data_IF_547378484421
#
_entry.id   IF_547378484421
#
_cell.length_a   1.000
_cell.length_b   1.000
_cell.length_c   1.000
_cell.angle_alpha   90.00
_cell.angle_beta   90.00
_cell.angle_gamma   90.00
#
_symmetry.space_group_name_H-M   'P 1'
#
loop_
_entity.id
_entity.type
_entity.pdbx_description
1 polymer ?
#
# COMPACT_ATOMS: atom_id res chain seq x y z
N UNK A 1 8.43 -3.64 -7.29
CA UNK A 1 8.65 -3.55 -5.95
C UNK A 1 8.68 -2.46 -5.63
N UNK A 2 8.29 -1.68 -3.94
CA UNK A 2 8.16 -0.41 -3.54
C UNK A 2 9.33 0.07 -3.16
N UNK A 3 10.01 0.99 -3.52
CA UNK A 3 11.88 1.73 -3.32
C UNK A 3 12.26 2.34 -1.77
N UNK A 4 11.49 1.60 -1.03
CA UNK A 4 12.03 2.87 0.45
C UNK A 4 11.40 1.62 1.90
N UNK A 5 11.99 0.56 2.19
CA UNK A 5 11.58 -0.26 3.16
C UNK A 5 12.42 -0.67 4.27
N UNK A 6 13.74 -0.79 3.67
CA UNK A 6 14.86 -1.01 4.59
C UNK A 6 16.11 0.06 4.09
N UNK A 7 15.75 0.61 5.41
CA UNK A 7 16.61 1.68 6.59
C UNK A 7 16.11 2.47 7.63
N UNK A 8 14.76 1.72 8.53
CA UNK A 8 14.75 2.86 9.46
C UNK A 8 14.33 1.48 10.84
N UNK A 9 15.43 0.73 11.13
CA UNK A 9 15.09 0.27 12.30
C UNK A 9 16.52 -0.14 13.14
N UNK A 10 17.85 0.28 12.42
CA UNK A 10 19.18 0.36 13.49
C UNK A 10 19.39 1.94 14.55
N UNK A 11 18.32 2.90 14.18
CA UNK A 11 18.72 4.56 15.02
C UNK A 11 17.38 4.59 15.80
N UNK A 12 17.38 3.67 16.90
CA UNK A 12 16.08 4.35 17.82
C UNK A 12 17.03 4.27 19.13
N UNK A 13 17.70 5.02 19.40
CA UNK A 13 18.79 5.17 20.70
C UNK A 13 17.82 6.50 21.08
N UNK A 14 17.16 5.79 22.22
CA UNK A 14 16.76 6.68 23.47
C UNK A 14 17.61 7.73 24.54
N UNK A 15 18.00 8.87 24.19
CA UNK A 15 18.96 9.52 24.99
C UNK A 15 17.94 10.97 25.50
N UNK A 16 17.77 11.28 26.50
CA UNK A 16 17.52 12.99 26.77
C UNK A 16 18.40 13.77 25.97
N UNK A 17 17.45 15.13 25.60
CA UNK A 17 18.07 16.21 25.03
C UNK A 17 18.85 17.15 26.68
N UNK A 18 19.98 17.00 26.39
CA UNK A 18 21.16 17.53 27.38
C UNK A 18 21.25 19.40 26.13
N UNK A 19 20.75 20.34 26.03
CA UNK A 19 21.78 21.86 25.33
C UNK A 19 22.76 21.85 26.31
N UNK A 20 23.55 22.35 25.28
CA UNK A 20 25.16 22.92 25.13
C UNK A 20 26.34 22.01 25.19
N UNK A 21 26.01 20.87 24.52
CA UNK A 21 27.46 20.27 23.87
C UNK A 21 27.79 20.41 22.44
N UNK A 22 29.19 21.36 22.11
CA UNK A 22 29.94 21.56 21.43
C UNK A 22 29.74 21.42 19.86
N UNK A 23 29.26 22.02 19.15
CA UNK A 23 29.40 22.19 17.69
C UNK A 23 30.92 21.32 16.62
N UNK A 24 31.68 21.28 17.65
CA UNK A 24 33.09 20.30 16.96
C UNK A 24 32.95 18.90 17.53
N UNK A 25 32.47 18.19 18.14
CA UNK A 25 32.06 16.78 18.47
C UNK A 25 31.25 16.27 17.34
N UNK A 26 30.22 16.99 16.85
CA UNK A 26 29.11 16.18 16.25
C UNK A 26 29.52 16.03 14.72
N UNK A 27 30.71 16.67 14.17
CA UNK A 27 31.53 17.40 13.12
C UNK A 27 31.92 15.51 12.71
N UNK A 28 32.56 14.68 13.71
CA UNK A 28 33.13 13.62 13.77
C UNK A 28 32.47 12.49 13.14
N UNK A 29 31.19 12.23 13.22
CA UNK A 29 30.14 10.90 13.38
C UNK A 29 29.28 11.09 12.56
N UNK A 30 28.87 11.95 11.23
CA UNK A 30 27.83 12.24 10.42
C UNK A 30 28.57 11.22 9.09
N UNK A 31 28.02 10.47 8.78
CA UNK A 31 28.49 9.47 7.26
C UNK A 31 27.07 9.52 6.44
N UNK A 32 27.89 10.00 5.24
CA UNK A 32 27.11 9.65 4.14
C UNK A 32 26.87 8.82 3.83
N UNK A 33 25.46 8.30 3.34
CA UNK A 33 25.33 6.99 2.42
C UNK A 33 24.52 7.30 1.28
N UNK A 34 25.68 6.68 -0.09
CA UNK A 34 24.86 6.70 -1.03
C UNK A 34 24.13 5.96 -1.89
N UNK A 35 22.74 5.64 -1.79
CA UNK A 35 22.14 4.34 -2.36
C UNK A 35 22.23 3.71 -3.56
N UNK A 36 22.93 4.37 -4.60
CA UNK A 36 23.04 3.83 -5.77
C UNK A 36 24.31 3.13 -5.64
N UNK A 37 25.18 3.26 -4.84
CA UNK A 37 26.40 3.10 -4.69
C UNK A 37 26.57 2.03 -3.52
N UNK A 38 25.95 2.12 -2.72
CA UNK A 38 26.15 0.90 -1.40
C UNK A 38 27.51 1.52 -0.41
N UNK A 39 27.73 2.48 -0.76
CA UNK A 39 28.84 3.07 0.28
C UNK A 39 28.64 4.58 0.55
N UNK A 40 29.10 3.86 2.27
CA UNK A 40 28.90 5.00 3.66
C UNK A 40 30.67 5.37 3.56
N UNK A 41 30.79 7.15 3.59
CA UNK A 41 31.82 7.69 3.81
C UNK A 41 31.97 9.06 5.15
N UNK A 42 32.56 9.39 5.33
CA UNK A 42 32.49 10.87 6.29
C UNK A 42 31.98 11.85 5.62
N UNK A 43 30.66 12.15 5.97
CA UNK A 43 30.02 13.51 5.49
C UNK A 43 30.33 14.62 5.60
N UNK A 44 31.41 14.63 4.96
CA UNK A 44 31.96 16.27 4.07
C UNK A 44 31.70 17.06 2.99
N UNK A 45 30.95 18.09 2.57
CA UNK A 45 30.09 18.49 2.14
C UNK A 45 31.27 18.61 0.62
N UNK A 46 32.37 18.64 0.63
CA UNK A 46 32.82 18.31 -0.80
C UNK A 46 33.63 17.02 -0.96
N UNK A 47 33.67 15.98 -0.12
CA UNK A 47 34.11 14.37 -0.43
C UNK A 47 31.68 13.89 -1.42
N UNK A 48 30.82 14.49 -0.79
CA UNK A 48 29.58 13.83 -1.05
C UNK A 48 29.88 14.87 -2.76
N UNK A 49 29.81 15.75 -3.27
CA UNK A 49 30.47 16.42 -4.34
C UNK A 49 31.25 15.98 -5.08
N UNK A 50 32.62 15.26 -4.84
CA UNK A 50 33.13 14.49 -5.55
C UNK A 50 33.23 13.20 -6.18
N UNK A 51 32.04 12.48 -4.85
CA UNK A 51 31.24 11.21 -5.21
C UNK A 51 30.41 11.05 -5.74
N UNK A 52 29.11 12.33 -5.93
CA UNK A 52 28.08 12.30 -7.12
C UNK A 52 28.21 12.86 -8.42
N UNK A 53 29.41 13.38 -8.53
CA UNK A 53 30.21 13.59 -9.58
C UNK A 53 31.27 12.82 -10.27
N UNK A 54 31.21 11.54 -9.22
CA UNK A 54 32.18 10.32 -9.86
C UNK A 54 31.81 9.90 -11.14
N UNK A 55 32.67 9.41 -11.93
CA UNK A 55 32.18 8.71 -13.48
C UNK A 55 31.63 6.97 -12.41
N UNK A 56 31.83 6.34 -11.37
CA UNK A 56 31.31 5.25 -10.82
C UNK A 56 29.69 5.53 -10.31
N UNK A 57 29.59 6.54 -9.71
CA UNK A 57 28.58 7.00 -9.18
C UNK A 57 27.49 7.18 -10.17
N UNK A 58 27.84 8.33 -11.51
CA UNK A 58 27.10 8.20 -12.46
C UNK A 58 26.78 6.89 -13.23
N UNK A 59 27.77 6.04 -13.47
CA UNK A 59 27.80 4.99 -13.81
C UNK A 59 26.35 3.91 -13.42
N UNK A 60 26.73 4.05 -11.79
CA UNK A 60 25.52 3.11 -11.11
C UNK A 60 24.06 3.50 -11.07
N UNK A 61 24.37 4.88 -10.98
CA UNK A 61 23.16 5.63 -11.05
C UNK A 61 22.23 5.21 -12.45
N UNK A 62 23.08 5.81 -13.47
CA UNK A 62 22.34 5.17 -14.99
C UNK A 62 21.55 3.56 -14.91
N UNK A 63 22.31 2.83 -14.61
CA UNK A 63 22.32 1.39 -13.89
C UNK A 63 20.83 0.94 -13.38
N UNK A 64 20.58 1.89 -12.30
CA UNK A 64 19.69 1.94 -11.57
C UNK A 64 18.23 2.57 -12.20
N UNK A 65 18.74 3.82 -12.86
CA UNK A 65 17.37 3.64 -14.21
C UNK A 65 17.20 2.91 -15.51
N UNK A 66 18.42 2.41 -15.43
CA UNK A 66 17.90 1.52 -16.72
C UNK A 66 17.46 0.14 -16.60
N UNK A 67 17.37 -0.70 -15.09
CA UNK A 67 16.63 -1.31 -15.27
C UNK A 67 15.31 -1.46 -14.57
N UNK A 68 14.94 -0.02 -14.69
CA UNK A 68 13.62 0.34 -14.81
C UNK A 68 13.01 0.78 -15.74
N UNK A 69 13.52 0.64 -16.93
CA UNK A 69 13.16 1.25 -18.59
C UNK A 69 12.28 0.53 -19.06
N UNK A 70 11.01 1.01 -19.60
CA UNK A 70 9.66 0.90 -20.58
C UNK A 70 10.53 -0.16 -21.43
N UNK A 71 10.05 -1.53 -21.81
CA UNK A 71 10.54 -2.06 -22.60
C UNK A 71 10.27 -1.17 -24.41
N UNK A 72 8.79 -0.45 -24.28
CA UNK A 72 8.70 0.43 -25.45
C UNK A 72 9.86 0.91 -26.14
N UNK A 73 10.29 2.11 -24.66
CA UNK A 73 11.46 2.92 -24.81
C UNK A 73 13.07 2.24 -25.47
N UNK A 74 13.34 1.08 -24.76
CA UNK A 74 14.18 0.49 -25.13
C UNK A 74 14.33 -0.23 -26.60
N UNK A 75 13.39 -0.76 -26.72
CA UNK A 75 13.31 -1.17 -28.34
C UNK A 75 13.21 -0.24 -29.19
N UNK A 76 12.41 1.50 -28.97
CA UNK A 76 12.67 2.01 -29.83
C UNK A 76 14.44 3.06 -29.87
N UNK A 77 14.97 3.06 -28.68
CA UNK A 77 16.52 3.10 -29.16
C UNK A 77 17.20 2.59 -29.70
N UNK A 78 17.07 0.96 -29.44
CA UNK A 78 17.74 0.26 -29.61
C UNK A 78 17.51 0.01 -31.61
N UNK A 79 16.87 0.16 -31.65
CA UNK A 79 15.96 -0.58 -32.95
C UNK A 79 17.27 0.78 -34.07
N UNK A 80 16.82 2.24 -33.46
CA UNK A 80 17.79 3.30 -34.10
C UNK A 80 19.53 3.22 -33.96
N UNK A 81 19.82 2.07 -33.19
CA UNK A 81 21.57 2.04 -32.90
C UNK A 81 22.12 1.28 -34.29
N UNK A 82 23.25 1.59 -34.92
CA UNK A 82 23.93 -0.13 -35.66
C UNK A 82 24.18 -0.70 -34.99
N UNK A 83 24.10 -2.01 -35.34
CA UNK A 83 24.36 -3.01 -34.25
C UNK A 83 26.07 -3.04 -33.98
N UNK A 84 26.22 -3.32 -32.71
CA UNK A 84 27.55 -3.32 -32.50
C UNK A 84 28.38 -5.03 -33.35
N UNK A 85 29.64 -4.04 -34.16
CA UNK A 85 30.30 -5.22 -35.29
C UNK A 85 31.05 -6.19 -34.16
N UNK A 86 31.25 -5.81 -33.14
CA UNK A 86 32.20 -6.32 -32.17
C UNK A 86 31.76 -7.44 -31.19
N UNK A 87 30.22 -7.13 -30.76
CA UNK A 87 29.55 -8.71 -30.49
C UNK A 87 29.11 -9.12 -31.84
N UNK A 88 28.85 -8.92 -32.62
CA UNK A 88 28.47 -9.93 -33.80
C UNK A 88 30.09 -10.65 -34.19
N UNK A 89 30.94 -10.37 -34.30
CA UNK A 89 31.86 -10.62 -34.80
C UNK A 89 32.33 -12.11 -33.40
N UNK A 90 32.65 -11.99 -32.51
CA UNK A 90 33.36 -12.28 -31.31
C UNK A 90 32.23 -13.03 -30.30
N UNK A 91 30.94 -12.26 -30.12
CA UNK A 91 29.77 -12.71 -29.18
C UNK A 91 29.92 -12.09 -27.99
N UNK A 92 31.05 -11.24 -27.75
CA UNK A 92 31.57 -10.44 -26.48
C UNK A 92 31.94 -8.95 -27.12
N UNK A 93 31.53 -8.67 -26.22
CA UNK A 93 31.80 -7.16 -26.15
C UNK A 93 32.06 -6.15 -25.10
N UNK A 94 33.99 -5.87 -25.32
CA UNK A 94 34.24 -5.08 -23.96
C UNK A 94 33.69 -3.98 -23.20
N UNK A 95 33.10 -3.33 -23.87
CA UNK A 95 31.89 -1.97 -23.33
C UNK A 95 30.60 -2.44 -22.77
N UNK A 96 30.36 -3.55 -22.34
CA UNK A 96 29.03 -4.61 -22.14
C UNK A 96 27.39 -3.17 -21.90
N UNK A 97 27.40 -3.22 -21.01
CA UNK A 97 25.57 -2.71 -21.56
C UNK A 97 25.82 -1.13 -21.56
N UNK A 98 27.01 -0.39 -21.22
CA UNK A 98 27.49 0.83 -22.03
C UNK A 98 27.82 1.05 -22.98
N UNK A 99 27.55 0.06 -23.90
CA UNK A 99 27.66 0.13 -25.38
C UNK A 99 27.11 1.23 -26.20
N UNK A 100 28.11 1.75 -26.58
CA UNK A 100 27.37 3.11 -28.07
C UNK A 100 26.69 2.40 -29.09
N UNK A 101 26.79 1.35 -29.70
CA UNK A 101 26.50 0.44 -30.45
C UNK A 101 25.17 -0.55 -29.83
N UNK A 102 24.14 -1.18 -30.83
CA UNK A 102 22.81 -2.19 -30.46
C UNK A 102 23.40 -3.39 -30.11
N UNK A 103 23.34 -4.05 -29.20
CA UNK A 103 23.60 -5.22 -28.64
C UNK A 103 22.04 -6.27 -28.49
N UNK A 104 21.11 -5.70 -29.28
CA UNK A 104 19.96 -6.15 -29.15
C UNK A 104 20.04 -7.83 -29.72
N UNK A 105 19.55 -8.45 -29.95
CA UNK A 105 19.93 -9.80 -30.38
C UNK A 105 17.98 -10.51 -31.24
N UNK A 106 18.22 -11.04 -31.79
CA UNK A 106 16.84 -11.53 -32.56
C UNK A 106 15.81 -11.59 -31.96
N UNK A 107 16.25 -12.68 -30.77
CA UNK A 107 15.61 -13.29 -29.55
C UNK A 107 15.46 -12.11 -28.39
N UNK A 108 16.03 -11.36 -28.13
CA UNK A 108 15.84 -10.49 -26.82
C UNK A 108 15.05 -9.05 -27.69
N UNK A 109 14.92 -8.91 -29.11
CA UNK A 109 14.16 -7.96 -29.82
C UNK A 109 12.74 -8.71 -29.72
N UNK A 110 12.15 -9.73 -30.07
CA UNK A 110 11.36 -10.37 -30.33
C UNK A 110 10.48 -10.44 -28.64
N UNK A 111 11.17 -11.12 -27.81
CA UNK A 111 10.92 -10.44 -26.32
C UNK A 111 10.65 -9.34 -25.29
N UNK A 112 11.04 -8.54 -26.16
CA UNK A 112 10.87 -6.77 -25.88
C UNK A 112 9.59 -6.71 -27.03
N UNK A 113 9.15 -7.09 -27.81
CA UNK A 113 8.08 -6.81 -28.68
C UNK A 113 6.96 -7.32 -28.11
N UNK A 114 6.96 -8.66 -27.89
CA UNK A 114 5.67 -9.68 -26.74
C UNK A 114 5.97 -8.81 -25.68
N UNK A 115 6.51 -8.77 -24.83
CA UNK A 115 6.28 -8.16 -23.50
C UNK A 115 5.46 -6.63 -23.82
N UNK A 116 5.54 -5.75 -24.76
CA UNK A 116 4.66 -4.37 -25.06
C UNK A 116 3.61 -4.55 -25.60
N UNK A 117 3.23 -5.96 -26.59
CA UNK A 117 2.09 -6.25 -26.95
C UNK A 117 1.13 -6.96 -25.70
N UNK A 118 1.48 -7.27 -24.48
CA UNK A 118 1.25 -7.91 -23.81
C UNK A 118 0.43 -6.47 -22.43
N UNK A 119 1.33 -5.66 -22.00
CA UNK A 119 0.80 -4.60 -21.93
C UNK A 119 -0.01 -4.04 -22.05
N UNK A 120 0.18 -3.80 -23.98
CA UNK A 120 -0.85 -3.25 -24.41
C UNK A 120 -2.27 -3.55 -24.25
N UNK A 121 -2.32 -4.93 -24.04
CA UNK A 121 -3.77 -5.71 -24.07
C UNK A 121 -4.51 -5.77 -22.82
N UNK A 122 -3.41 -5.57 -21.60
CA UNK A 122 -3.81 -5.28 -20.59
C UNK A 122 -4.38 -3.98 -20.52
N UNK A 123 -3.79 -3.26 -20.82
CA UNK A 123 -4.44 -1.69 -20.75
C UNK A 123 -5.28 -1.32 -21.10
N UNK A 124 -5.52 -2.20 -22.62
CA UNK A 124 -7.03 -2.23 -23.28
C UNK A 124 -8.11 -2.95 -22.38
N UNK A 125 -7.55 -4.15 -21.91
CA UNK A 125 -8.85 -5.05 -20.96
C UNK A 125 -8.97 -4.16 -19.90
N UNK A 126 -8.29 -3.57 -19.41
CA UNK A 126 -8.32 -2.47 -17.97
C UNK A 126 -8.71 -1.23 -18.60
N UNK A 127 -9.03 -0.49 -19.48
CA UNK A 127 -9.79 0.18 -19.75
C UNK A 127 -11.47 -0.37 -20.41
N UNK A 128 -11.77 -1.52 -21.02
CA UNK A 128 -12.69 -1.92 -21.02
C UNK A 128 -13.35 -2.00 -19.57
N UNK A 129 -12.79 -2.84 -18.88
CA UNK A 129 -13.09 -2.77 -17.59
C UNK A 129 -13.84 -1.47 -16.60
N UNK A 130 -13.14 -0.58 -17.12
CA UNK A 130 -13.40 1.40 -16.44
C UNK A 130 -14.26 1.28 -17.45
N UNK A 131 -14.66 1.40 -18.65
CA UNK A 131 -15.67 1.56 -19.24
C UNK A 131 -16.74 0.96 -19.10
N UNK A 132 -16.84 -0.67 -18.75
CA UNK A 132 -17.73 -1.45 -18.19
C UNK A 132 -18.18 -0.82 -17.19
N UNK A 133 -17.72 -0.23 -15.79
CA UNK A 133 -18.07 -0.22 -14.86
C UNK A 133 -18.59 1.56 -15.04
N UNK A 134 -18.54 2.17 -15.72
CA UNK A 134 -18.76 3.47 -15.90
C UNK A 134 -20.42 3.63 -16.80
N UNK A 135 -20.53 2.54 -17.41
CA UNK A 135 -21.63 2.23 -17.46
C UNK A 135 -22.70 2.48 -16.50
N UNK A 136 -23.92 3.55 -16.54
CA UNK A 136 -24.45 4.21 -15.80
C UNK A 136 -25.73 2.94 -14.85
N UNK A 137 -25.61 2.67 -13.63
CA UNK A 137 -26.31 1.55 -12.93
C UNK A 137 -28.16 1.70 -13.82
N UNK A 138 -28.02 0.50 -13.90
CA UNK A 138 -29.50 0.08 -15.01
C UNK A 138 -31.18 0.55 -14.16
N UNK A 139 -31.95 0.97 -14.56
CA UNK A 139 -33.22 0.92 -14.04
C UNK A 139 -33.18 -0.26 -13.20
N UNK A 140 -32.96 -1.31 -13.01
CA UNK A 140 -32.89 -2.29 -12.48
C UNK A 140 -32.24 -2.67 -11.38
N UNK A 141 -30.61 -2.21 -11.84
CA UNK A 141 -29.84 -1.99 -10.80
C UNK A 141 -30.26 -0.93 -9.60
N UNK A 142 -31.31 -0.20 -9.94
CA UNK A 142 -31.94 1.30 -8.84
C UNK A 142 -32.83 0.36 -7.96
N UNK A 143 -33.71 -0.33 -8.75
CA UNK A 143 -34.94 -0.89 -8.05
C UNK A 143 -34.27 -2.00 -6.98
N UNK A 144 -33.54 -3.09 -7.57
CA UNK A 144 -33.09 -3.99 -6.27
C UNK A 144 -31.90 -3.03 -5.47
N UNK A 145 -31.48 -2.08 -5.51
CA UNK A 145 -30.98 -1.19 -4.70
C UNK A 145 -32.08 -0.48 -3.52
N UNK A 146 -33.28 -0.27 -4.20
CA UNK A 146 -34.37 0.32 -3.46
C UNK A 146 -34.89 -0.89 -2.40
N UNK A 147 -35.37 -1.99 -3.15
CA UNK A 147 -36.15 -2.72 -2.28
C UNK A 147 -34.77 -3.80 -1.42
N UNK A 148 -33.90 -3.58 -1.39
CA UNK A 148 -32.71 -3.91 -0.10
C UNK A 148 -32.27 -3.15 0.87
N UNK A 149 -32.85 -1.71 0.48
CA UNK A 149 -33.30 -0.94 1.86
C UNK A 149 -33.47 -1.33 3.26
N UNK A 150 -32.99 -2.05 4.17
CA UNK A 150 -33.55 -1.84 5.49
C UNK A 150 -34.38 -1.14 5.71
N UNK A 151 -35.43 -1.68 6.00
CA UNK A 151 -36.87 -0.31 6.86
C UNK A 151 -36.08 -0.15 7.95
N UNK A 152 -36.18 1.08 8.42
CA UNK A 152 -36.06 1.89 9.73
C UNK A 152 -36.87 1.18 10.66
N UNK A 153 -36.48 0.23 11.65
CA UNK A 153 -37.37 0.02 13.04
C UNK A 153 -37.11 1.09 13.19
N UNK A 154 -38.73 2.06 13.28
CA UNK A 154 -39.06 3.24 14.02
C UNK A 154 -39.17 2.63 15.76
N UNK A 155 -37.86 3.31 16.30
CA UNK A 155 -37.93 2.96 17.80
C UNK A 155 -38.35 3.39 18.90
N UNK A 156 -39.73 3.92 18.11
CA UNK A 156 -40.85 4.07 18.80
C UNK A 156 -42.27 2.84 18.85
N UNK A 157 -42.08 2.00 18.56
CA UNK A 157 -42.81 1.21 18.89
C UNK A 157 -42.06 -0.47 20.10
N UNK A 158 -41.39 -0.04 20.42
CA UNK A 158 -40.96 -1.41 21.30
C UNK A 158 -40.79 -1.19 22.75
N UNK A 159 -40.42 0.05 23.02
CA UNK A 159 -40.32 0.37 24.59
C UNK A 159 -41.82 0.55 24.86
N UNK A 160 -42.97 0.84 24.66
CA UNK A 160 -44.44 0.61 25.04
C UNK A 160 -44.62 -0.54 25.61
N UNK A 161 -44.76 -1.62 25.36
CA UNK A 161 -45.80 -2.39 26.14
C UNK A 161 -44.87 -3.24 26.78
N UNK A 162 -43.65 -3.68 26.65
CA UNK A 162 -43.15 -4.50 27.72
C UNK A 162 -43.27 -3.94 29.13
N UNK A 163 -43.07 -2.87 29.21
CA UNK A 163 -43.09 -2.05 30.60
C UNK A 163 -44.22 -2.14 31.35
N UNK A 164 -45.63 -1.39 30.32
CA UNK A 164 -46.85 -1.86 31.11
C UNK A 164 -47.16 -3.64 31.60
N UNK A 165 -46.71 -4.70 30.36
CA UNK A 165 -46.85 -5.67 30.99
C UNK A 165 -45.97 -6.47 32.18
N UNK A 166 -44.57 -5.79 32.15
CA UNK A 166 -44.09 -6.71 33.21
C UNK A 166 -44.22 -5.83 34.85
N UNK A 167 -44.70 -4.52 34.93
CA UNK A 167 -45.89 -3.78 36.31
C UNK A 167 -46.75 -4.36 36.18
N UNK A 168 -47.42 -4.93 35.40
CA UNK A 168 -48.98 -5.35 35.40
C UNK A 168 -49.33 -6.73 36.40
N UNK A 169 -48.17 -7.83 35.96
CA UNK A 169 -47.94 -9.04 36.26
C UNK A 169 -47.35 -8.87 37.80
N UNK A 170 -46.45 -7.93 38.29
CA UNK A 170 -45.70 -7.53 39.39
C UNK A 170 -47.03 -7.05 40.47
N UNK A 171 -47.79 -6.81 39.82
CA UNK A 171 -49.10 -6.05 40.72
C UNK A 171 -50.07 -7.12 41.34
N UNK A 172 -50.31 -8.44 40.52
CA UNK A 172 -51.15 -9.24 40.57
C UNK A 172 -50.29 -10.10 41.57
N UNK A 173 -48.89 -10.47 41.28
CA UNK A 173 -48.70 -11.17 42.10
C UNK A 173 -48.31 -11.06 43.58
N UNK A 174 -48.40 -9.26 43.78
CA UNK A 174 -48.21 -8.96 45.17
C UNK A 174 -49.56 -9.09 45.86
N UNK A 175 -50.96 -8.72 45.34
CA UNK A 175 -51.97 -8.99 45.45
C UNK A 175 -52.37 -10.35 45.82
N UNK A 176 -52.09 -11.18 44.90
CA UNK A 176 -52.62 -12.38 45.11
C UNK A 176 -51.31 -13.17 46.92
N UNK A 177 -50.32 -12.50 46.68
CA UNK A 177 -49.58 -12.75 47.97
C UNK A 177 -50.32 -12.20 49.54
N UNK A 178 -50.70 -11.01 49.09
CA UNK A 178 -51.48 -10.30 50.05
C UNK A 178 -52.67 -11.30 50.52
N UNK A 179 -53.27 -11.65 49.70
CA UNK A 179 -54.39 -12.07 50.18
C UNK A 179 -54.23 -13.12 50.79
N UNK A 180 -53.04 -13.85 50.21
CA UNK A 180 -52.77 -15.48 50.67
C UNK A 180 -52.76 -15.40 52.05
N UNK A 181 -51.82 -15.05 52.79
CA UNK A 181 -51.06 -13.64 54.20
C UNK A 181 -52.63 -13.76 54.86
N UNK A 182 -53.48 -12.76 54.68
CA UNK A 182 -54.68 -12.52 55.33
C UNK A 182 -55.25 -13.77 55.68
N UNK A 183 -55.69 -14.98 54.48
CA UNK A 183 -56.22 -15.96 54.42
C UNK A 183 -55.53 -16.96 56.09
N UNK A 184 -54.24 -16.78 55.29
CA UNK A 184 -53.61 -17.46 56.80
C UNK A 184 -53.43 -17.24 58.03
N UNK A 185 -53.74 -16.34 58.25
CA UNK A 185 -53.65 -15.29 59.73
C UNK A 185 -55.01 -15.30 60.05
N UNK A 186 -56.04 -15.59 59.15
CA UNK A 186 -57.67 -15.57 59.76
C UNK A 186 -57.69 -16.85 60.26
N UNK A 187 -57.10 -17.87 59.93
CA UNK A 187 -57.11 -19.20 60.87
C UNK A 187 -56.19 -19.08 61.66
N UNK A 188 -55.32 -18.90 62.04
CA UNK A 188 -54.61 -18.92 63.28
C UNK A 188 -55.15 -18.47 64.94
N UNK A 189 -56.49 -17.60 64.62
CA UNK A 189 -57.00 -16.99 65.53
C UNK A 189 -58.41 -17.84 65.95
N UNK A 190 -58.44 -19.05 65.28
CA UNK A 190 -59.78 -19.36 65.44
C UNK A 190 -59.49 -21.29 65.97
N UNK A 191 -58.01 -20.77 66.34
CA UNK A 191 -57.74 -22.39 68.03
C UNK A 191 -57.38 -21.65 69.19
#
# INVERSE_FOLDING_TARGET
MKPHQRIRDKYKIGGKRNSLLSTKEVIMGKRYYCDFCDKSFADLPNNRKKHINGSLHQRMRKQHYDAFRDAESILAEEAHKIPCKQLLRTGTCNFGPNCRFSHLTADTRLELEMEIWAKKEEAKQKLLERKRSAIAPTFEDWLEKRAKRPKKKSFLLQVGLDSYLTRALSFVHIFVLSTALQIICKETEVS
#
